data_IF_063958815780
#
_entry.id   IF_063958815780
#
_cell.length_a   1.000
_cell.length_b   1.000
_cell.length_c   1.000
_cell.angle_alpha   90.00
_cell.angle_beta   90.00
_cell.angle_gamma   90.00
#
_symmetry.space_group_name_H-M   'P 1'
#
loop_
_entity.id
_entity.type
_entity.pdbx_description
1 polymer ?
#
# COMPACT_ATOMS: atom_id res chain seq x y z
N UNK A 1 6.38 9.52 13.41
CA UNK A 1 7.07 8.55 13.15
C UNK A 1 6.45 7.20 14.00
N UNK A 2 6.35 7.18 15.16
CA UNK A 2 5.39 6.14 15.13
C UNK A 2 3.63 6.32 14.97
N UNK A 3 3.35 7.65 15.01
CA UNK A 3 2.18 7.56 14.32
C UNK A 3 1.63 7.36 13.32
N UNK A 4 2.78 7.17 12.47
CA UNK A 4 2.57 7.05 10.91
C UNK A 4 2.51 5.55 10.91
N UNK A 5 3.44 5.02 10.95
CA UNK A 5 3.38 3.24 11.40
C UNK A 5 2.17 3.20 11.85
N UNK A 6 2.34 2.99 13.32
CA UNK A 6 0.84 3.22 14.00
C UNK A 6 -0.68 2.87 13.15
N UNK A 7 -0.83 3.98 12.84
CA UNK A 7 -1.98 4.46 11.75
C UNK A 7 -1.86 2.90 10.62
N UNK A 8 -1.09 2.66 9.70
CA UNK A 8 -0.86 2.29 9.11
C UNK A 8 -0.98 0.43 9.78
N UNK A 9 -0.41 -0.17 10.34
CA UNK A 9 -0.44 -1.07 11.31
C UNK A 9 -1.75 -1.56 11.87
N UNK A 10 -1.99 -0.65 12.69
CA UNK A 10 -3.29 -0.77 13.68
C UNK A 10 -4.93 -0.65 12.51
N UNK A 11 -4.80 0.28 11.59
CA UNK A 11 -5.69 0.35 10.58
C UNK A 11 -5.89 -0.27 9.26
N UNK A 12 -5.04 -0.14 8.92
CA UNK A 12 -4.79 -0.31 7.84
C UNK A 12 -4.34 -1.40 7.47
N UNK A 13 -3.35 -2.63 7.82
CA UNK A 13 -2.86 -3.46 7.91
C UNK A 13 -3.59 -5.12 7.70
N UNK A 14 -4.72 -4.78 8.78
CA UNK A 14 -5.96 -5.49 8.96
C UNK A 14 -5.96 -5.74 7.38
N UNK A 15 -7.11 -4.54 6.94
CA UNK A 15 -7.74 -4.43 5.81
C UNK A 15 -6.63 -4.64 4.13
N UNK A 16 -5.38 -4.48 4.35
CA UNK A 16 -4.85 -4.91 3.20
C UNK A 16 -4.73 -6.37 3.32
N UNK A 17 -4.50 -7.04 4.32
CA UNK A 17 -4.55 -8.50 4.80
C UNK A 17 -5.57 -9.20 4.29
N UNK A 18 -7.01 -9.06 4.85
CA UNK A 18 -8.41 -9.08 4.25
C UNK A 18 -8.55 -9.30 3.06
N UNK A 19 -8.33 -7.72 2.28
CA UNK A 19 -8.46 -7.68 0.84
C UNK A 19 -7.10 -8.55 0.05
N UNK A 20 -6.14 -9.07 0.73
CA UNK A 20 -5.00 -9.77 -0.32
C UNK A 20 -5.33 -11.42 -0.13
N UNK A 21 -5.99 -11.90 0.98
CA UNK A 21 -6.05 -13.39 1.15
C UNK A 21 -7.07 -13.81 2.54
N UNK A 22 -7.68 -13.26 3.29
CA UNK A 22 -8.26 -13.49 4.40
C UNK A 22 -9.51 -13.35 3.79
N UNK A 23 -10.11 -12.78 2.94
CA UNK A 23 -11.31 -13.22 2.74
C UNK A 23 -11.84 -14.01 1.94
N UNK A 24 -13.24 -14.36 2.37
CA UNK A 24 -13.68 -15.75 1.67
C UNK A 24 -14.33 -15.67 0.00
N UNK A 25 -14.63 -14.55 0.39
CA UNK A 25 -15.14 -13.89 -1.50
C UNK A 25 -14.85 -12.72 -2.48
N UNK A 26 -14.53 -12.70 -3.02
CA UNK A 26 -14.25 -11.81 -3.97
C UNK A 26 -15.15 -10.44 -3.54
N UNK A 27 -16.80 -10.53 -3.05
CA UNK A 27 -16.96 -9.12 -3.08
C UNK A 27 -16.38 -8.65 -1.69
N UNK A 28 -16.34 -9.41 -0.58
CA UNK A 28 -15.63 -9.36 0.90
C UNK A 28 -14.36 -8.97 0.75
N UNK A 29 -14.01 -9.27 -0.67
CA UNK A 29 -12.14 -8.73 -0.79
C UNK A 29 -11.65 -7.77 -1.12
N UNK A 30 -12.92 -7.14 -2.13
CA UNK A 30 -13.26 -5.96 -2.99
C UNK A 30 -13.82 -5.03 -2.13
N UNK A 31 -15.01 -5.25 -0.68
CA UNK A 31 -14.88 -4.25 0.20
C UNK A 31 -13.99 -4.30 0.85
N UNK A 32 -13.03 -4.51 1.36
CA UNK A 32 -12.06 -4.83 2.17
C UNK A 32 -10.92 -3.53 1.68
N UNK A 33 -10.95 -3.56 0.72
CA UNK A 33 -10.30 -3.01 -0.88
C UNK A 33 -10.71 -1.71 -0.38
N UNK A 34 -11.59 -0.99 -0.55
CA UNK A 34 -12.93 0.30 -1.12
C UNK A 34 -12.45 0.45 0.55
N UNK A 35 -12.71 -0.25 1.53
CA UNK A 35 -11.90 0.24 3.07
C UNK A 35 -10.72 0.58 3.23
N UNK A 36 -9.85 -0.25 2.52
CA UNK A 36 -8.50 0.17 3.09
C UNK A 36 -8.13 1.62 2.51
N UNK A 37 -8.86 1.82 1.07
CA UNK A 37 -8.25 3.00 0.27
C UNK A 37 -9.58 4.31 0.77
N UNK A 38 -10.56 4.19 1.59
CA UNK A 38 -11.06 5.09 2.66
C UNK A 38 -10.26 5.44 3.73
N UNK A 39 -9.51 4.27 4.00
CA UNK A 39 -8.56 4.70 5.38
C UNK A 39 -7.58 4.82 5.18
N UNK A 40 -6.99 4.97 4.12
CA UNK A 40 -5.37 5.58 3.10
C UNK A 40 -6.33 7.08 3.08
N UNK A 41 -6.97 7.65 2.70
CA UNK A 41 -7.12 8.79 2.72
C UNK A 41 -7.71 9.25 4.05
N UNK A 42 -8.45 8.71 5.02
CA UNK A 42 -8.93 9.31 6.58
C UNK A 42 -7.57 9.40 7.66
N UNK A 43 -6.21 8.45 7.39
CA UNK A 43 -5.64 8.13 8.27
C UNK A 43 -4.17 8.45 7.75
N UNK A 44 -4.11 8.31 6.39
CA UNK A 44 -2.35 8.85 6.22
C UNK A 44 -2.24 9.79 5.38
N UNK A 45 -3.10 10.06 4.45
CA UNK A 45 -3.12 11.52 4.14
C UNK A 45 -2.64 12.56 4.79
N UNK A 46 -3.37 13.04 5.76
CA UNK A 46 -3.22 14.40 7.08
C UNK A 46 -2.12 13.89 7.41
N UNK A 47 -1.04 13.11 7.27
CA UNK A 47 0.25 12.73 8.05
C UNK A 47 1.09 13.29 7.02
N UNK A 48 0.50 13.02 5.51
CA UNK A 48 1.30 13.38 4.63
C UNK A 48 1.45 14.83 3.85
N UNK A 49 0.75 15.81 4.75
CA UNK A 49 0.79 17.31 3.81
C UNK A 49 1.70 17.83 3.86
N UNK A 50 2.54 17.53 4.68
CA UNK A 50 3.99 18.31 4.54
C UNK A 50 5.34 17.22 3.83
N UNK A 51 4.97 16.35 3.40
CA UNK A 51 5.88 15.37 2.71
C UNK A 51 6.54 16.13 1.39
N UNK A 52 7.58 16.52 1.26
CA UNK A 52 8.36 16.78 -0.26
C UNK A 52 8.15 15.83 -1.25
N UNK A 53 9.87 14.90 -1.04
CA UNK A 53 9.50 13.82 -1.52
C UNK A 53 9.14 12.59 -0.17
N UNK A 54 9.75 12.56 0.68
CA UNK A 54 9.54 12.20 1.96
C UNK A 54 9.12 12.35 3.09
N UNK A 55 9.16 11.82 4.25
CA UNK A 55 7.82 12.01 5.40
C UNK A 55 8.93 13.10 5.82
N UNK A 56 7.82 13.89 6.35
CA UNK A 56 7.85 15.22 7.13
C UNK A 56 9.03 16.61 6.36
N UNK A 57 9.16 16.15 5.03
CA UNK A 57 9.65 17.23 4.40
C UNK A 57 11.32 16.57 3.87
N UNK A 58 11.50 15.64 4.25
CA UNK A 58 12.53 14.98 4.32
C UNK A 58 13.50 14.92 2.75
N UNK A 59 14.43 15.00 2.22
CA UNK A 59 15.31 15.09 1.15
C UNK A 59 15.70 13.30 0.45
N UNK A 60 15.76 12.64 2.08
CA UNK A 60 15.81 10.84 2.14
C UNK A 60 14.96 10.21 2.49
N UNK A 61 15.17 9.13 2.56
CA UNK A 61 14.46 7.86 3.24
C UNK A 61 14.47 8.21 4.70
N UNK A 62 13.16 8.19 5.37
CA UNK A 62 13.28 8.33 7.14
C UNK A 62 12.64 6.79 7.62
N UNK A 63 12.89 6.24 8.65
CA UNK A 63 12.38 5.72 9.23
C UNK A 63 10.59 5.12 8.38
N UNK A 64 10.05 5.95 8.48
CA UNK A 64 8.73 6.03 7.99
C UNK A 64 8.37 5.48 6.55
N UNK A 65 9.15 5.63 5.56
CA UNK A 65 9.46 5.08 4.46
C UNK A 65 9.88 3.41 4.82
N UNK A 66 10.86 3.09 5.42
CA UNK A 66 11.46 2.04 5.54
C UNK A 66 10.60 1.10 6.27
N UNK A 67 9.60 0.98 7.03
CA UNK A 67 8.74 0.61 7.54
C UNK A 67 7.41 0.32 6.72
N UNK A 68 6.87 1.38 6.19
CA UNK A 68 5.85 1.04 5.52
C UNK A 68 5.92 1.24 3.54
N UNK A 69 6.96 1.76 3.22
CA UNK A 69 7.50 1.57 1.82
C UNK A 69 6.98 0.15 1.28
N UNK A 70 7.32 -0.90 1.76
CA UNK A 70 7.12 -2.27 1.19
C UNK A 70 5.38 -2.57 0.92
N UNK A 71 4.77 -2.08 1.93
CA UNK A 71 3.19 -1.81 1.48
C UNK A 71 2.72 -0.85 0.27
N UNK A 72 3.55 0.24 0.26
CA UNK A 72 2.92 1.15 -0.79
C UNK A 72 3.14 0.25 -2.10
N UNK A 73 4.57 0.06 -2.67
CA UNK A 73 4.91 -0.52 -3.50
C UNK A 73 4.00 -1.55 -4.15
N UNK A 74 3.25 -2.41 -2.62
CA UNK A 74 2.58 -3.48 -3.52
C UNK A 74 1.32 -3.39 -3.77
N UNK A 75 0.57 -1.78 -2.88
CA UNK A 75 -0.84 -1.29 -3.26
C UNK A 75 -0.61 -0.96 -4.84
N UNK A 76 0.60 -0.36 -5.37
CA UNK A 76 0.45 0.41 -6.98
C UNK A 76 0.88 -0.44 -7.52
N UNK A 77 1.27 -1.90 -7.36
CA UNK A 77 1.85 -2.70 -8.22
C UNK A 77 0.68 -4.12 -8.14
N UNK A 78 0.20 -4.43 -7.23
CA UNK A 78 -0.89 -5.49 -7.26
C UNK A 78 -1.61 -5.36 -7.29
N UNK A 79 -2.39 -4.16 -7.63
CA UNK A 79 -3.79 -4.10 -8.00
C UNK A 79 -3.54 -3.95 -9.62
N UNK A 80 -2.61 -3.60 -10.27
CA UNK A 80 -2.68 -3.56 -11.71
C UNK A 80 -2.52 -4.58 -11.99
N UNK A 81 -2.00 -5.72 -11.79
CA UNK A 81 -1.26 -6.64 -12.12
C UNK A 81 -2.73 -7.90 -11.89
N UNK A 82 -3.84 -7.06 -11.41
CA UNK A 82 -4.80 -7.98 -10.52
C UNK A 82 -4.87 -8.90 -9.49
N UNK A 83 -3.61 -9.00 -8.90
CA UNK A 83 -3.49 -9.82 -7.39
C UNK A 83 -4.03 -9.28 -6.28
N UNK A 84 -4.33 -8.01 -6.19
CA UNK A 84 -5.51 -7.47 -5.08
C UNK A 84 -6.61 -6.71 -5.57
N UNK A 85 -7.73 -6.44 -5.30
CA UNK A 85 -8.53 -5.78 -5.76
C UNK A 85 -8.13 -4.46 -6.04
N UNK A 86 -8.79 -3.84 -7.68
CA UNK A 86 -8.76 -2.83 -7.88
C UNK A 86 -9.18 -1.69 -6.90
N UNK A 87 -10.26 -2.14 -6.17
CA UNK A 87 -11.06 -1.01 -5.01
C UNK A 87 -9.66 -0.79 -3.90
N UNK A 88 -8.77 -1.57 -3.63
CA UNK A 88 -7.67 -1.06 -2.74
C UNK A 88 -6.84 0.68 -3.57
N UNK A 89 -6.94 0.93 -4.71
CA UNK A 89 -6.17 1.98 -5.25
C UNK A 89 -6.82 2.87 -6.42
N UNK A 90 -9.09 2.42 -6.46
CA UNK A 90 -9.61 3.16 -7.08
C UNK A 90 -9.69 4.43 -6.80
N UNK A 91 -9.39 5.33 -7.55
CA UNK A 91 -9.54 6.84 -7.46
C UNK A 91 -8.61 7.22 -6.63
N UNK A 92 -7.41 6.44 -5.97
CA UNK A 92 -6.51 6.61 -5.11
C UNK A 92 -5.96 8.71 -5.13
N UNK A 93 -4.99 8.56 -5.96
CA UNK A 93 -4.69 10.20 -6.48
C UNK A 93 -5.63 11.22 -6.76
N UNK A 94 -7.20 11.11 -6.79
CA UNK A 94 -8.13 12.14 -6.50
C UNK A 94 -8.49 12.44 -4.86
N UNK A 95 -8.51 11.44 -4.06
CA UNK A 95 -9.08 11.04 -2.72
C UNK A 95 -7.53 11.37 -1.46
N UNK A 96 -6.31 10.91 -2.19
CA UNK A 96 -5.29 11.06 -1.22
C UNK A 96 -3.98 11.32 -1.93
N UNK A 97 -4.21 12.74 -2.59
CA UNK A 97 -2.91 12.42 -3.38
C UNK A 97 -1.65 12.95 -2.79
N UNK A 98 -1.72 13.37 -1.50
CA UNK A 98 -0.24 13.85 -0.93
C UNK A 98 0.78 12.12 -0.36
N UNK A 99 -0.60 11.39 -0.13
CA UNK A 99 0.15 9.65 -0.57
C UNK A 99 0.05 9.27 -1.52
N UNK A 100 -0.93 9.37 -2.53
CA UNK A 100 -0.20 8.97 -3.95
C UNK A 100 1.27 9.27 -4.31
N UNK A 101 1.34 10.60 -4.41
CA UNK A 101 2.94 11.18 -4.15
C UNK A 101 4.23 10.33 -3.83
N UNK A 102 3.21 10.23 -2.16
CA UNK A 102 5.02 9.83 -1.68
C UNK A 102 4.91 8.61 -1.44
N UNK A 103 3.78 7.79 -2.10
CA UNK A 103 3.63 6.31 -2.62
C UNK A 103 4.81 6.13 -3.97
N UNK A 104 4.69 6.74 -4.97
CA UNK A 104 4.80 6.57 -6.04
C UNK A 104 6.30 7.12 -5.96
N UNK A 105 6.86 8.17 -5.05
CA UNK A 105 8.25 8.24 -4.93
C UNK A 105 8.99 7.48 -3.87
N UNK A 106 8.39 6.99 -2.94
CA UNK A 106 8.87 5.79 -2.40
C UNK A 106 9.21 4.54 -2.69
N UNK A 107 8.24 4.22 -3.48
CA UNK A 107 8.07 3.11 -4.62
C UNK A 107 9.30 3.09 -6.27
N UNK A 108 9.52 4.07 -6.18
CA UNK A 108 10.60 4.62 -7.53
C UNK A 108 12.16 4.43 -6.81
N UNK A 109 11.77 4.57 -5.62
CA UNK A 109 13.41 4.80 -4.88
C UNK A 109 14.30 3.37 -4.88
N UNK A 110 15.39 3.71 -5.83
CA UNK A 110 16.41 2.43 -5.87
C UNK A 110 16.31 0.91 -4.88
N UNK A 111 16.39 1.73 -3.53
CA UNK A 111 16.44 0.96 -2.80
C UNK A 111 15.22 0.15 -2.38
N UNK A 112 14.29 0.88 -2.72
CA UNK A 112 12.90 -0.26 -2.75
C UNK A 112 12.83 -1.03 -4.03
N UNK A 113 12.67 -0.22 -5.33
CA UNK A 113 12.39 -1.00 -6.32
C UNK A 113 13.98 -2.05 -7.00
N UNK A 114 14.80 -1.67 -6.33
CA UNK A 114 15.50 -2.86 -6.55
C UNK A 114 15.48 -4.17 -6.29
N UNK A 115 15.17 -4.39 -4.75
CA UNK A 115 14.51 -5.17 -4.33
C UNK A 115 13.70 -6.17 -4.90
N UNK A 116 12.65 -5.22 -4.64
CA UNK A 116 10.95 -5.80 -5.79
C UNK A 116 11.24 -6.14 -7.01
N UNK A 117 11.84 -5.86 -7.73
CA UNK A 117 11.84 -5.96 -8.78
C UNK A 117 12.86 -7.70 -9.04
N UNK A 118 14.14 -7.24 -8.50
CA UNK A 118 14.59 -8.36 -8.33
C UNK A 118 14.47 -10.05 -7.43
N UNK A 119 13.29 -9.55 -6.66
CA UNK A 119 12.63 -10.62 -6.32
C UNK A 119 11.38 -11.13 -6.90
N UNK A 120 10.84 -10.32 -8.46
CA UNK A 120 9.83 -10.19 -8.94
C UNK A 120 8.71 -10.53 -8.16
N UNK A 121 8.59 -9.54 -6.99
CA UNK A 121 7.58 -9.36 -5.99
C UNK A 121 6.23 -9.78 -6.17
N UNK A 122 5.72 -9.52 -7.91
CA UNK A 122 4.52 -9.50 -8.67
C UNK A 122 4.13 -10.99 -8.09
N UNK A 123 4.67 -11.81 -8.91
CA UNK A 123 4.60 -12.60 -9.53
C UNK A 123 5.27 -13.56 -8.09
N UNK A 124 5.88 -13.58 -7.22
CA UNK A 124 6.33 -14.02 -6.25
C UNK A 124 5.19 -13.84 -4.87
N UNK A 125 4.23 -12.79 -4.86
CA UNK A 125 3.15 -12.45 -3.97
C UNK A 125 2.04 -13.18 -4.39
N UNK A 126 1.81 -13.29 -5.59
CA UNK A 126 0.79 -14.22 -6.70
C UNK A 126 0.69 -15.20 -6.31
N UNK A 127 1.93 -16.26 -6.67
CA UNK A 127 2.05 -17.63 -6.52
C UNK A 127 2.29 -18.05 -5.13
N UNK A 128 2.04 -17.24 -3.89
CA UNK A 128 2.25 -17.32 -2.64
C UNK A 128 0.73 -17.29 -2.01
N UNK A 129 -0.13 -16.15 -2.30
CA UNK A 129 -1.13 -15.57 -2.13
C UNK A 129 -2.76 -16.35 -2.92
N UNK A 130 -2.44 -16.56 -4.14
CA UNK A 130 -3.43 -17.01 -5.02
C UNK A 130 -3.62 -18.58 -4.34
N UNK A 131 -2.85 -19.53 -4.03
CA UNK A 131 -3.55 -20.83 -3.58
C UNK A 131 -4.02 -20.61 -2.17
N UNK A 132 -3.71 -19.77 -1.21
CA UNK A 132 -4.30 -19.48 -0.40
C UNK A 132 -5.81 -18.83 0.16
N UNK A 133 -5.92 -18.47 -1.41
CA UNK A 133 -7.74 -17.87 -1.65
C UNK A 133 -9.10 -18.66 -1.85
N UNK A 134 -9.83 -18.26 -1.16
CA UNK A 134 -11.54 -19.19 -1.44
C UNK A 134 -12.10 -18.84 -2.19
N UNK A 135 -11.35 -17.83 -3.05
CA UNK A 135 -11.90 -16.82 -4.21
C UNK A 135 -10.98 -16.39 -5.43
#
# INVERSE_FOLDING_TARGET
MALFADAWMAKLFPLFIRALVSSKTLEEATAAGAELNAGIAAHMEPLLAGAAPFFGGSQTLTMAEVLIAPFAIRLLTLAPAGVIPASTIEGLEAKAPSFYRWATAVSEHPSVRTVWVKWNGVEATRERVVPMRSW
#
